data_IF_491021136517
#
_entry.id   IF_491021136517
#
_cell.length_a   1.000
_cell.length_b   1.000
_cell.length_c   1.000
_cell.angle_alpha   90.00
_cell.angle_beta   90.00
_cell.angle_gamma   90.00
#
_symmetry.space_group_name_H-M   'P 1'
#
loop_
_entity.id
_entity.type
_entity.pdbx_description
1 polymer ?
#
# COMPACT_ATOMS: atom_id res chain seq x y z
N UNK A 1 15.92 13.70 27.09
CA UNK A 1 17.11 12.69 26.32
C UNK A 1 16.23 11.50 25.05
N UNK A 2 14.76 11.10 25.17
CA UNK A 2 14.21 9.62 24.31
C UNK A 2 13.54 11.08 23.41
N UNK A 3 12.76 11.88 24.05
CA UNK A 3 11.90 13.25 23.09
C UNK A 3 12.93 14.28 22.37
N UNK A 4 14.36 14.63 22.12
CA UNK A 4 15.23 14.93 21.97
C UNK A 4 15.80 14.31 20.48
N UNK A 5 15.80 12.67 20.86
CA UNK A 5 16.06 12.00 19.66
C UNK A 5 14.86 11.85 18.72
N UNK A 6 13.89 11.37 19.06
CA UNK A 6 13.19 11.26 18.74
C UNK A 6 12.47 12.65 17.39
N UNK A 7 12.63 13.71 18.20
CA UNK A 7 12.30 15.24 17.17
C UNK A 7 13.27 15.51 16.27
N UNK A 8 15.00 14.71 16.32
CA UNK A 8 15.91 14.71 15.21
C UNK A 8 15.74 13.97 14.04
N UNK A 9 15.38 12.55 14.25
CA UNK A 9 14.17 12.09 13.56
C UNK A 9 13.60 12.30 12.82
N UNK A 10 12.86 13.10 13.61
CA UNK A 10 11.68 13.68 12.81
C UNK A 10 12.21 14.29 11.87
N UNK A 11 12.67 15.70 12.14
CA UNK A 11 13.02 16.31 11.36
C UNK A 11 14.16 16.55 10.53
N UNK A 12 14.98 14.90 10.23
CA UNK A 12 16.16 14.12 9.46
C UNK A 12 14.84 13.91 8.39
N UNK A 13 13.92 12.93 8.78
CA UNK A 13 13.14 12.71 7.91
C UNK A 13 12.40 13.50 7.60
N UNK A 14 11.90 14.78 7.86
CA UNK A 14 10.68 15.89 7.68
C UNK A 14 11.97 16.53 6.07
N UNK A 15 13.09 16.67 6.90
CA UNK A 15 14.25 17.16 5.73
C UNK A 15 14.53 16.32 4.29
N UNK A 16 14.45 14.74 4.87
CA UNK A 16 14.83 14.09 3.66
C UNK A 16 13.20 13.65 2.79
N UNK A 17 12.27 13.93 3.17
CA UNK A 17 11.18 14.19 2.08
C UNK A 17 10.18 14.67 2.17
N UNK A 18 9.94 15.87 2.73
CA UNK A 18 8.74 16.84 2.84
C UNK A 18 9.72 18.34 1.91
N UNK A 19 11.10 18.41 1.96
CA UNK A 19 12.36 19.08 1.06
C UNK A 19 12.84 18.29 -0.08
N UNK A 20 12.08 18.12 -0.94
CA UNK A 20 12.80 16.86 -1.96
C UNK A 20 13.85 17.95 -2.90
N UNK A 21 13.65 19.39 -3.38
CA UNK A 21 14.57 19.68 -3.61
C UNK A 21 16.11 20.43 -3.03
N UNK A 22 15.42 20.22 -1.48
CA UNK A 22 17.14 20.64 -0.72
C UNK A 22 18.09 18.91 -0.47
N UNK A 23 17.38 18.21 -0.42
CA UNK A 23 17.91 16.63 -1.02
C UNK A 23 18.37 16.41 -1.86
N UNK A 24 17.75 17.10 -3.42
CA UNK A 24 18.23 16.81 -4.30
C UNK A 24 19.25 17.87 -4.78
N UNK A 25 19.59 19.44 -4.06
CA UNK A 25 20.70 19.95 -3.91
C UNK A 25 21.72 19.62 -3.20
N UNK A 26 21.31 19.03 -1.74
CA UNK A 26 22.66 18.78 -1.33
C UNK A 26 22.87 17.14 -2.39
N UNK A 27 22.24 16.48 -2.52
CA UNK A 27 22.63 15.22 -3.32
C UNK A 27 23.27 15.56 -4.51
N UNK A 28 23.03 16.50 -4.92
CA UNK A 28 24.13 17.36 -6.20
C UNK A 28 24.95 18.12 -6.26
N UNK A 29 24.81 18.40 -5.41
CA UNK A 29 26.13 19.23 -4.57
C UNK A 29 27.52 18.70 -4.15
N UNK A 30 26.93 17.40 -3.67
CA UNK A 30 28.04 16.18 -3.09
C UNK A 30 29.04 16.32 -4.36
N UNK A 31 30.29 16.70 -4.31
CA UNK A 31 31.35 16.29 -5.28
C UNK A 31 31.68 14.65 -5.09
N UNK A 32 31.03 13.74 -4.23
CA UNK A 32 31.48 12.29 -4.33
C UNK A 32 30.09 11.83 -4.24
N UNK A 33 29.90 10.83 -5.42
CA UNK A 33 29.02 9.88 -5.73
C UNK A 33 27.48 10.19 -4.97
N UNK A 34 26.59 10.87 -5.71
CA UNK A 34 25.31 10.96 -5.31
C UNK A 34 24.70 9.97 -3.89
N UNK A 35 24.55 8.51 -4.75
CA UNK A 35 24.30 7.03 -3.91
C UNK A 35 24.96 7.48 -2.71
N UNK A 36 26.43 7.64 -2.44
CA UNK A 36 27.39 7.77 -1.44
C UNK A 36 27.05 8.43 -0.32
N UNK A 37 26.79 9.84 -0.93
CA UNK A 37 25.82 10.68 0.24
C UNK A 37 24.27 10.18 0.91
N UNK A 38 23.61 9.88 0.12
CA UNK A 38 22.37 9.45 0.56
C UNK A 38 22.66 8.37 1.46
N UNK A 39 23.49 7.21 1.01
CA UNK A 39 23.65 5.75 1.93
C UNK A 39 24.29 6.64 3.29
N UNK A 40 25.33 7.25 3.27
CA UNK A 40 25.64 8.05 4.51
C UNK A 40 24.51 8.59 5.40
N UNK A 41 23.85 9.32 5.12
CA UNK A 41 22.31 9.78 5.96
C UNK A 41 22.02 8.80 5.92
N UNK A 42 21.14 7.67 5.38
CA UNK A 42 20.74 6.92 6.07
C UNK A 42 21.62 5.53 6.50
N UNK A 43 22.73 5.49 6.67
CA UNK A 43 23.54 5.27 7.58
C UNK A 43 23.55 5.65 9.19
N UNK A 44 23.29 6.56 9.50
CA UNK A 44 22.80 6.81 11.20
C UNK A 44 21.86 6.03 11.29
N UNK A 45 20.62 5.61 10.43
CA UNK A 45 19.60 4.98 10.78
C UNK A 45 20.24 3.13 11.46
N UNK A 46 21.56 3.08 11.26
CA UNK A 46 21.87 1.84 12.18
C UNK A 46 22.40 2.34 13.61
N UNK A 47 22.30 3.29 13.50
CA UNK A 47 22.91 3.44 15.15
C UNK A 47 21.56 3.66 16.05
N UNK A 48 20.49 4.00 15.50
CA UNK A 48 19.04 4.00 16.23
C UNK A 48 18.99 2.33 17.05
N UNK A 49 18.32 2.44 18.13
CA UNK A 49 18.06 0.44 18.12
C UNK A 49 16.41 0.45 17.81
N UNK A 50 16.23 -0.76 16.84
CA UNK A 50 15.15 -1.22 16.26
C UNK A 50 13.93 -0.59 16.63
N UNK A 51 14.18 -0.78 18.22
CA UNK A 51 12.63 -0.60 18.86
C UNK A 51 12.54 1.07 18.66
N UNK A 52 13.08 1.68 18.90
CA UNK A 52 12.88 3.12 18.46
C UNK A 52 12.42 3.70 17.73
N UNK A 53 12.75 2.84 16.41
CA UNK A 53 12.69 3.13 14.74
C UNK A 53 11.55 2.41 14.58
N UNK A 54 11.33 1.39 14.60
CA UNK A 54 10.21 0.87 14.44
C UNK A 54 8.67 1.87 15.48
N UNK A 55 9.04 2.33 16.36
CA UNK A 55 7.96 2.84 16.98
C UNK A 55 7.63 3.90 16.40
N UNK A 56 8.80 5.00 16.07
CA UNK A 56 8.80 6.02 15.05
C UNK A 56 7.76 5.99 13.48
N UNK A 57 8.27 4.20 13.03
CA UNK A 57 7.26 4.06 12.17
C UNK A 57 5.40 3.72 11.98
N UNK A 58 5.82 2.98 12.93
CA UNK A 58 4.28 2.78 13.34
C UNK A 58 3.32 3.92 14.01
N UNK A 59 3.97 5.05 14.59
CA UNK A 59 3.97 6.43 15.34
C UNK A 59 3.60 7.21 14.20
N UNK A 60 4.64 7.44 13.20
CA UNK A 60 3.90 8.18 12.15
C UNK A 60 3.44 7.84 11.35
N UNK A 61 2.90 6.76 10.79
CA UNK A 61 1.70 6.18 10.22
C UNK A 61 1.87 7.14 8.84
N UNK A 62 2.67 7.63 8.18
CA UNK A 62 2.77 8.60 7.19
C UNK A 62 3.71 8.77 5.98
N UNK A 63 3.01 8.72 5.30
CA UNK A 63 3.47 8.55 3.61
C UNK A 63 5.21 9.07 3.92
N UNK A 64 5.82 9.87 4.36
CA UNK A 64 7.31 9.47 4.63
C UNK A 64 8.24 8.23 4.87
N UNK A 65 7.19 7.72 5.64
CA UNK A 65 8.04 6.16 5.97
C UNK A 65 7.55 4.76 5.40
N UNK A 66 7.37 5.19 4.33
CA UNK A 66 7.15 3.95 3.12
C UNK A 66 8.00 4.56 1.93
N UNK A 67 8.50 6.00 1.65
CA UNK A 67 9.24 5.88 0.89
C UNK A 67 10.56 5.80 1.01
N UNK A 68 11.08 5.47 2.25
CA UNK A 68 12.32 5.11 3.02
C UNK A 68 12.33 3.48 1.70
N UNK A 69 11.36 2.65 2.31
CA UNK A 69 11.76 1.50 1.81
C UNK A 69 11.68 1.50 0.48
N UNK A 70 11.05 2.73 -0.04
CA UNK A 70 10.92 2.13 -1.87
C UNK A 70 12.30 3.19 -2.19
N UNK A 71 13.21 4.09 -1.93
CA UNK A 71 14.07 4.71 -1.79
C UNK A 71 15.62 3.55 -1.98
N UNK A 72 15.20 2.89 -0.43
CA UNK A 72 16.30 1.99 -0.61
C UNK A 72 15.90 0.58 -1.11
N UNK A 73 15.14 -0.04 -1.74
CA UNK A 73 14.97 -0.83 -2.57
C UNK A 73 15.19 -0.04 -4.17
N UNK A 74 14.87 0.86 -5.00
CA UNK A 74 15.24 1.10 -5.65
C UNK A 74 16.97 1.77 -6.29
N UNK A 75 17.38 2.21 -4.93
CA UNK A 75 19.11 2.06 -4.95
C UNK A 75 19.95 0.65 -4.92
N UNK A 76 19.21 -0.14 -4.65
CA UNK A 76 19.31 -2.09 -5.16
C UNK A 76 19.17 -2.10 -6.51
N UNK A 77 18.12 -1.40 -6.71
CA UNK A 77 17.82 -2.43 -8.22
C UNK A 77 18.77 -1.35 -9.47
N UNK A 78 19.17 0.12 -8.82
CA UNK A 78 20.30 1.29 -9.98
C UNK A 78 21.48 0.50 -9.82
N UNK A 79 21.94 -0.85 -8.38
CA UNK A 79 23.15 -1.13 -8.37
C UNK A 79 23.34 -2.47 -9.36
N UNK A 80 22.21 -3.02 -9.08
CA UNK A 80 22.15 -4.40 -9.65
C UNK A 80 21.57 -4.29 -11.17
N UNK A 81 20.93 -3.87 -12.08
CA UNK A 81 20.61 -3.88 -13.27
C UNK A 81 21.07 -2.76 -13.93
N UNK A 82 21.17 -1.61 -13.23
CA UNK A 82 21.88 -0.13 -13.96
C UNK A 82 23.05 0.26 -13.73
N UNK A 83 24.08 -0.68 -13.67
CA UNK A 83 25.13 -0.22 -12.50
C UNK A 83 25.78 1.49 -13.18
N UNK A 84 25.75 2.10 -14.44
CA UNK A 84 26.47 3.05 -14.79
C UNK A 84 25.39 4.05 -14.95
N UNK A 85 24.51 4.25 -14.56
CA UNK A 85 23.41 5.31 -14.37
C UNK A 85 22.61 6.05 -12.91
N UNK A 86 23.40 7.62 -13.65
CA UNK A 86 23.59 8.09 -11.66
C UNK A 86 22.17 8.77 -11.71
N UNK A 87 21.49 8.68 -10.34
CA UNK A 87 20.42 8.82 -10.25
C UNK A 87 18.77 8.69 -10.93
N UNK A 88 18.68 7.27 -11.41
CA UNK A 88 17.79 6.98 -12.13
C UNK A 88 16.67 6.81 -11.29
N UNK A 89 17.17 6.00 -9.79
CA UNK A 89 15.90 5.55 -8.86
C UNK A 89 15.43 6.97 -8.74
N UNK A 90 16.25 8.29 -8.40
CA UNK A 90 14.78 9.34 -8.04
C UNK A 90 13.75 9.96 -8.98
N UNK A 91 14.78 9.65 -10.39
CA UNK A 91 13.35 10.28 -11.51
C UNK A 91 12.58 9.04 -11.54
N UNK A 92 12.55 7.56 -11.54
CA UNK A 92 11.54 6.86 -11.54
C UNK A 92 10.44 7.18 -10.18
N UNK A 93 11.33 7.20 -8.98
CA UNK A 93 10.29 7.36 -8.01
C UNK A 93 9.09 9.31 -8.14
N UNK A 94 9.86 9.94 -9.14
CA UNK A 94 9.20 11.00 -9.20
C UNK A 94 8.23 10.84 -10.71
N UNK A 95 8.62 10.16 -11.52
CA UNK A 95 7.45 9.73 -12.49
C UNK A 95 6.24 9.18 -11.93
N UNK A 96 6.32 7.57 -10.89
CA UNK A 96 5.99 7.13 -10.27
C UNK A 96 4.47 8.00 -9.34
N UNK A 97 5.08 8.78 -8.20
CA UNK A 97 4.42 9.93 -7.71
C UNK A 97 3.84 10.41 -8.52
N UNK A 98 3.99 11.10 -9.46
CA UNK A 98 2.72 11.43 -10.77
C UNK A 98 1.72 10.82 -10.92
N UNK A 99 2.18 9.49 -11.50
CA UNK A 99 0.97 8.78 -11.89
C UNK A 99 -0.03 8.62 -10.68
N UNK A 100 0.59 7.70 -9.40
CA UNK A 100 -0.02 7.81 -8.23
C UNK A 100 -1.23 9.25 -8.26
N UNK A 101 -0.63 10.30 -8.19
CA UNK A 101 -1.29 11.23 -8.17
C UNK A 101 -2.30 11.43 -9.09
N UNK A 102 -2.22 10.99 -10.07
CA UNK A 102 -3.38 11.03 -11.05
C UNK A 102 -4.48 10.02 -11.15
N UNK A 103 -3.63 8.77 -10.26
CA UNK A 103 -4.90 7.85 -9.97
C UNK A 103 -5.39 8.27 -8.87
N UNK A 104 -4.97 8.78 -7.58
CA UNK A 104 -5.81 9.38 -6.37
C UNK A 104 -6.78 10.57 -6.98
N UNK A 105 -6.30 11.00 -8.00
CA UNK A 105 -7.64 12.19 -8.28
C UNK A 105 -8.39 11.74 -9.32
N UNK A 106 -8.22 10.57 -9.55
CA UNK A 106 -9.53 9.85 -10.80
C UNK A 106 -10.03 9.08 -9.73
N UNK A 107 -9.66 8.16 -8.89
CA UNK A 107 -10.21 7.28 -7.49
C UNK A 107 -11.30 8.84 -6.92
N UNK A 108 -11.06 9.75 -6.53
CA UNK A 108 -11.72 11.17 -5.89
C UNK A 108 -12.55 11.34 -6.49
N UNK A 109 -12.66 11.56 -7.86
CA UNK A 109 -13.68 11.90 -8.66
C UNK A 109 -14.50 10.70 -8.84
N UNK A 110 -14.80 9.70 -9.13
CA UNK A 110 -14.92 8.27 -9.18
C UNK A 110 -15.75 8.64 -7.65
N UNK A 111 -14.96 8.33 -6.41
CA UNK A 111 -16.13 8.14 -5.20
C UNK A 111 -16.72 9.17 -4.68
N UNK A 112 -16.38 10.74 -4.88
CA UNK A 112 -17.54 12.26 -4.69
C UNK A 112 -18.47 11.40 -5.44
N UNK A 113 -19.29 10.34 -4.80
CA UNK A 113 -20.96 9.75 -5.52
C UNK A 113 -22.08 10.85 -5.10
N UNK A 114 -21.95 12.01 -5.20
CA UNK A 114 -23.32 12.62 -5.47
C UNK A 114 -23.49 12.96 -6.83
N UNK A 115 -23.87 11.64 -7.29
CA UNK A 115 -24.45 11.47 -8.61
C UNK A 115 -25.71 11.94 -8.81
N UNK A 116 -26.60 12.07 -8.19
CA UNK A 116 -27.81 12.16 -7.63
C UNK A 116 -28.52 13.25 -9.03
N UNK A 117 -29.23 12.54 -9.99
CA UNK A 117 -29.99 13.40 -10.95
C UNK A 117 -30.77 14.45 -9.84
N UNK A 118 -30.66 14.75 -9.24
CA UNK A 118 -31.64 15.66 -8.51
C UNK A 118 -30.83 16.99 -7.58
N UNK A 119 -30.95 18.07 -8.44
CA UNK A 119 -31.20 19.22 -7.38
C UNK A 119 -32.14 19.89 -7.42
N UNK A 120 -32.33 19.85 -5.48
CA UNK A 120 -33.34 20.18 -5.58
C UNK A 120 -33.57 21.80 -5.94
N UNK A 121 -34.43 21.87 -6.99
CA UNK A 121 -34.60 24.24 -7.18
C UNK A 121 -35.45 24.38 -6.04
N UNK A 122 -36.37 23.71 -5.28
CA UNK A 122 -37.28 24.13 -4.46
C UNK A 122 -37.77 22.85 -3.41
N UNK A 123 -38.25 23.49 -2.27
CA UNK A 123 -38.73 22.51 -1.41
C UNK A 123 -39.44 21.26 -1.80
N UNK A 124 -39.87 21.38 -2.50
CA UNK A 124 -41.30 20.35 -2.93
C UNK A 124 -41.19 19.90 -4.05
N UNK A 125 -40.09 19.60 -4.81
CA UNK A 125 -40.18 18.79 -6.19
C UNK A 125 -38.96 18.34 -6.53
N UNK A 126 -38.53 17.50 -7.47
CA UNK A 126 -37.88 16.51 -7.57
C UNK A 126 -37.80 16.29 -9.35
N UNK A 127 -37.59 17.30 -9.96
CA UNK A 127 -37.42 17.03 -11.27
C UNK A 127 -35.77 16.88 -11.65
N UNK A 128 -36.28 15.73 -12.60
CA UNK A 128 -35.23 15.14 -13.14
C UNK A 128 -34.25 16.51 -14.34
N UNK A 129 -33.22 17.06 -14.17
CA UNK A 129 -32.77 17.55 -14.78
C UNK A 129 -31.38 17.12 -15.58
N UNK A 130 -31.84 16.02 -16.24
CA UNK A 130 -30.85 15.13 -17.06
C UNK A 130 -29.33 15.39 -17.89
N UNK A 131 -30.02 16.41 -18.49
CA UNK A 131 -29.02 17.51 -19.30
C UNK A 131 -27.80 18.48 -18.36
N UNK A 132 -28.28 18.78 -17.10
CA UNK A 132 -27.49 19.26 -16.35
C UNK A 132 -26.43 18.50 -15.55
N UNK A 133 -26.86 17.29 -15.11
CA UNK A 133 -26.10 16.37 -14.76
C UNK A 133 -25.03 15.89 -15.90
N UNK A 134 -25.66 15.99 -17.08
CA UNK A 134 -24.52 15.32 -18.02
C UNK A 134 -23.62 16.19 -18.46
N UNK A 135 -24.20 17.86 -18.40
CA UNK A 135 -23.20 18.85 -18.62
C UNK A 135 -21.84 19.05 -17.53
N UNK A 136 -22.57 18.67 -16.18
CA UNK A 136 -21.30 18.82 -15.14
C UNK A 136 -20.63 17.64 -15.17
N UNK A 137 -21.18 16.28 -15.24
CA UNK A 137 -19.85 14.85 -15.68
C UNK A 137 -18.88 15.17 -17.05
N UNK A 138 -19.59 15.73 -17.53
CA UNK A 138 -18.69 16.07 -18.79
C UNK A 138 -17.73 16.95 -18.48
N UNK A 139 -17.57 18.24 -17.80
CA UNK A 139 -16.77 19.59 -17.36
C UNK A 139 -15.90 18.27 -16.07
N UNK A 140 -16.66 17.76 -15.23
CA UNK A 140 -15.69 17.05 -14.71
C UNK A 140 -14.79 16.14 -15.16
N UNK A 141 -15.25 15.32 -16.37
CA UNK A 141 -14.09 14.63 -16.63
C UNK A 141 -13.03 15.34 -17.63
N UNK A 142 -14.00 16.72 -18.68
CA UNK A 142 -12.34 17.53 -19.21
C UNK A 142 -11.72 18.21 -18.39
N UNK A 143 -11.79 18.79 -16.88
CA UNK A 143 -11.02 19.12 -15.70
C UNK A 143 -9.71 18.16 -15.76
N UNK A 144 -10.32 17.24 -15.45
CA UNK A 144 -9.29 15.93 -15.60
C UNK A 144 -8.44 15.46 -16.27
N UNK A 145 -9.11 15.55 -17.53
CA UNK A 145 -8.25 14.79 -19.00
C UNK A 145 -7.11 16.11 -19.54
N UNK A 146 -7.73 17.41 -18.89
CA UNK A 146 -7.17 18.68 -19.11
C UNK A 146 -5.65 18.64 -18.06
N UNK A 147 -6.14 18.05 -16.75
CA UNK A 147 -5.19 18.35 -16.20
C UNK A 147 -4.14 16.89 -16.10
N UNK A 148 -4.69 15.73 -16.93
CA UNK A 148 -3.67 15.07 -16.67
C UNK A 148 -3.07 15.20 -18.15
N UNK A 149 -3.22 15.80 -19.19
CA UNK A 149 -2.42 16.26 -20.10
C UNK A 149 -0.98 17.28 -19.44
N UNK A 150 -2.00 18.17 -18.67
CA UNK A 150 -1.07 19.11 -18.57
C UNK A 150 0.03 18.48 -17.77
N UNK A 151 0.17 17.71 -16.56
CA UNK A 151 1.01 16.95 -16.27
C UNK A 151 1.64 15.97 -16.85
N UNK A 152 1.27 15.31 -17.94
CA UNK A 152 1.89 14.50 -19.02
C UNK A 152 3.16 15.79 -19.74
N UNK A 153 2.50 16.75 -19.79
CA UNK A 153 3.29 17.69 -20.69
C UNK A 153 4.25 18.12 -20.17
N UNK A 154 4.04 18.02 -18.45
CA UNK A 154 5.08 18.97 -17.95
C UNK A 154 6.05 18.02 -17.22
N UNK A 155 5.68 16.91 -17.25
CA UNK A 155 6.96 15.09 -17.05
C UNK A 155 7.74 15.56 -18.64
N UNK A 156 7.11 15.61 -19.79
CA UNK A 156 7.67 15.53 -21.15
C UNK A 156 9.09 17.04 -20.71
N UNK A 157 8.15 17.65 -20.24
CA UNK A 157 9.27 19.36 -20.45
C UNK A 157 10.65 18.88 -19.34
N UNK A 158 10.04 18.78 -18.17
CA UNK A 158 10.96 18.63 -17.52
C UNK A 158 12.38 17.07 -17.90
N UNK A 159 11.24 16.64 -18.52
CA UNK A 159 12.63 15.17 -19.33
C UNK A 159 13.13 15.37 -20.06
N UNK A 160 12.43 16.46 -21.20
CA UNK A 160 13.58 17.17 -22.36
C UNK A 160 14.46 18.51 -21.73
N UNK A 161 14.19 18.95 -20.96
CA UNK A 161 14.83 20.00 -20.44
C UNK A 161 16.11 19.74 -19.27
N UNK A 162 15.89 19.21 -18.58
CA UNK A 162 16.79 18.61 -17.62
C UNK A 162 17.89 17.36 -17.62
N UNK A 163 17.66 17.10 -19.04
CA UNK A 163 19.13 16.25 -19.24
C UNK A 163 18.70 14.12 -19.02
N UNK A 164 18.12 14.27 -19.52
CA UNK A 164 17.84 12.67 -19.70
C UNK A 164 18.54 12.00 -20.77
N UNK A 165 20.08 12.87 -20.92
CA UNK A 165 21.10 12.09 -21.51
C UNK A 165 21.02 10.52 -21.26
N UNK A 166 21.26 10.08 -20.19
CA UNK A 166 21.54 8.94 -19.55
C UNK A 166 20.48 8.09 -19.02
N UNK A 167 19.38 8.64 -19.06
CA UNK A 167 18.31 7.83 -18.32
C UNK A 167 17.32 6.82 -19.83
N UNK A 168 18.44 5.63 -19.79
CA UNK A 168 17.91 4.80 -20.43
C UNK A 168 17.33 3.48 -19.39
N UNK A 169 16.64 3.17 -18.61
CA UNK A 169 16.26 2.45 -17.61
C UNK A 169 15.67 1.16 -18.35
N UNK A 170 16.59 -0.43 -18.38
CA UNK A 170 16.20 -1.57 -18.86
C UNK A 170 14.86 -2.36 -18.77
N UNK A 171 14.05 -2.54 -19.25
CA UNK A 171 12.43 -2.99 -19.43
C UNK A 171 12.56 -3.50 -17.97
N UNK A 172 13.09 -4.54 -17.92
CA UNK A 172 13.36 -5.35 -16.29
C UNK A 172 13.10 -4.52 -14.97
N UNK A 173 14.14 -3.30 -14.97
CA UNK A 173 14.45 -2.41 -13.79
C UNK A 173 12.91 -1.63 -13.92
N UNK A 174 12.19 -0.87 -14.92
CA UNK A 174 10.74 -0.57 -14.71
C UNK A 174 9.59 -1.52 -14.12
N UNK A 175 9.68 -2.38 -14.88
CA UNK A 175 8.49 -3.64 -14.10
C UNK A 175 8.94 -3.72 -12.73
N UNK A 176 10.29 -3.87 -12.31
CA UNK A 176 10.37 -4.70 -10.83
C UNK A 176 9.92 -3.17 -9.78
N UNK A 177 10.44 -2.11 -10.29
CA UNK A 177 10.30 -1.04 -9.38
C UNK A 177 9.32 -0.75 -9.66
N UNK A 178 8.24 -0.94 -10.47
CA UNK A 178 6.96 -0.53 -10.72
C UNK A 178 6.06 -1.43 -9.68
N UNK A 179 6.23 -2.65 -9.81
CA UNK A 179 5.73 -4.00 -8.73
C UNK A 179 5.76 -3.30 -7.11
N UNK A 180 7.38 -2.85 -6.83
CA UNK A 180 7.59 -2.55 -5.33
C UNK A 180 7.00 -1.19 -5.42
N UNK A 181 6.73 -0.88 -5.88
CA UNK A 181 5.61 0.94 -5.79
C UNK A 181 4.71 0.49 -5.92
N UNK A 182 3.95 -0.25 -6.73
CA UNK A 182 2.43 -0.63 -6.17
C UNK A 182 2.40 -1.18 -5.20
N UNK A 183 3.01 -1.87 -4.75
CA UNK A 183 3.10 -2.75 -3.57
C UNK A 183 2.97 -1.73 -2.31
N UNK A 184 3.40 -0.29 -2.46
CA UNK A 184 3.93 -0.10 -0.88
C UNK A 184 3.19 1.48 -1.04
N UNK A 185 2.74 2.11 -2.38
CA UNK A 185 2.27 3.37 -2.33
C UNK A 185 0.42 3.26 -1.80
N UNK A 186 0.23 3.84 -0.88
CA UNK A 186 -0.98 4.30 -0.58
C UNK A 186 -1.94 4.26 -1.79
N UNK A 187 -2.50 4.41 -2.06
CA UNK A 187 -3.64 4.42 -3.36
C UNK A 187 -3.64 3.30 -3.69
N UNK A 188 -2.39 2.47 -4.21
CA UNK A 188 -2.65 1.10 -4.93
C UNK A 188 -2.58 0.03 -3.50
N UNK A 189 -2.02 0.18 -2.00
CA UNK A 189 -2.58 -0.41 -1.36
C UNK A 189 -3.91 -0.33 -0.73
N UNK A 190 -4.72 0.47 -0.28
CA UNK A 190 -5.57 1.24 -0.05
C UNK A 190 -6.32 0.31 -0.88
N UNK A 191 -6.37 -0.29 -2.44
CA UNK A 191 -7.43 -0.62 -3.51
C UNK A 191 -7.10 -2.16 -3.77
N UNK A 192 -5.93 -2.36 -3.18
CA UNK A 192 -5.48 -3.86 -3.03
C UNK A 192 -6.75 -5.01 -2.55
N UNK A 193 -7.24 -4.91 -1.13
CA UNK A 193 -8.33 -5.43 -0.54
C UNK A 193 -9.31 -5.85 -1.57
N UNK A 194 -9.94 -4.37 -2.46
CA UNK A 194 -11.12 -4.68 -3.47
C UNK A 194 -11.04 -5.60 -4.66
N UNK A 195 -9.52 -5.44 -4.89
CA UNK A 195 -8.94 -6.61 -6.30
C UNK A 195 -9.02 -7.89 -5.45
N UNK A 196 -8.55 -8.08 -4.04
CA UNK A 196 -8.58 -9.40 -3.81
C UNK A 196 -9.96 -9.98 -3.54
N UNK A 197 -11.24 -9.18 -2.74
CA UNK A 197 -12.20 -9.54 -3.13
C UNK A 197 -13.01 -9.87 -4.13
N UNK A 198 -13.01 -9.31 -5.42
CA UNK A 198 -13.26 -9.35 -6.52
C UNK A 198 -12.83 -10.93 -7.03
N UNK A 199 -11.25 -11.09 -6.87
CA UNK A 199 -10.91 -12.55 -7.09
C UNK A 199 -11.41 -13.37 -6.48
N UNK A 200 -12.00 -13.62 -5.30
CA UNK A 200 -12.76 -14.63 -4.49
C UNK A 200 -12.01 -16.16 -4.54
N UNK A 201 -10.92 -15.70 -3.79
CA UNK A 201 -9.84 -16.25 -3.70
C UNK A 201 -10.34 -17.87 -2.38
N UNK A 202 -10.43 -18.91 -2.77
CA UNK A 202 -10.57 -19.90 -1.56
C UNK A 202 -9.65 -20.43 -0.55
N UNK A 203 -8.43 -20.13 -1.10
CA UNK A 203 -7.58 -20.39 -0.05
C UNK A 203 -7.54 -18.71 1.18
N UNK A 204 -7.99 -17.93 1.01
CA UNK A 204 -8.37 -16.75 1.76
C UNK A 204 -9.21 -16.75 2.86
N UNK A 205 -9.96 -17.81 2.49
CA UNK A 205 -11.14 -18.08 3.87
C UNK A 205 -11.96 -17.01 3.95
N UNK A 206 -12.49 -16.24 2.75
CA UNK A 206 -12.69 -14.82 2.41
C UNK A 206 -12.19 -13.74 3.88
N UNK A 207 -11.03 -13.92 3.68
CA UNK A 207 -10.42 -13.08 5.02
C UNK A 207 -9.55 -11.94 4.42
N UNK A 208 -10.19 -11.58 3.09
CA UNK A 208 -9.04 -10.73 2.21
C UNK A 208 -8.71 -9.44 2.79
N UNK A 209 -9.16 -9.09 3.24
CA UNK A 209 -8.87 -7.24 4.37
C UNK A 209 -7.55 -7.48 5.32
N UNK A 210 -7.96 -9.11 6.03
CA UNK A 210 -6.72 -9.22 6.86
C UNK A 210 -5.58 -9.70 6.22
N UNK A 211 -5.58 -10.53 4.92
CA UNK A 211 -4.52 -11.24 4.28
C UNK A 211 -3.71 -9.87 2.98
N UNK A 212 -4.48 -9.25 3.26
CA UNK A 212 -3.59 -8.33 1.80
C UNK A 212 -2.80 -7.22 2.12
N UNK A 213 -2.23 -6.62 3.69
CA UNK A 213 -1.46 -6.35 4.24
C UNK A 213 -0.44 -7.25 4.66
N UNK A 214 -0.57 -8.45 4.83
CA UNK A 214 0.39 -9.77 4.99
C UNK A 214 1.11 -9.91 3.64
N UNK A 215 0.41 -10.21 2.83
CA UNK A 215 0.89 -10.84 1.02
C UNK A 215 1.86 -9.26 1.19
N UNK A 216 0.79 -8.42 0.54
CA UNK A 216 2.37 -6.79 0.02
C UNK A 216 3.15 -6.98 1.07
N UNK A 217 3.34 -7.02 2.57
CA UNK A 217 4.75 -7.18 2.90
C UNK A 217 5.55 -8.57 3.07
N UNK A 218 5.05 -9.48 2.53
CA UNK A 218 6.01 -10.67 2.41
C UNK A 218 6.41 -10.68 0.52
N UNK A 219 5.47 -9.88 -0.07
CA UNK A 219 6.09 -9.47 -1.23
C UNK A 219 7.50 -8.45 -1.71
N UNK A 220 6.80 -7.42 -0.66
CA UNK A 220 7.93 -6.37 -0.78
C UNK A 220 9.68 -7.04 0.18
N UNK A 221 9.33 -8.05 1.06
CA UNK A 221 10.59 -8.66 1.75
C UNK A 221 11.31 -9.65 0.95
N UNK A 222 10.54 -10.13 0.06
CA UNK A 222 11.17 -11.18 -0.98
C UNK A 222 11.74 -10.40 -2.03
N UNK A 223 11.04 -9.55 -2.47
CA UNK A 223 11.92 -8.82 -3.48
C UNK A 223 13.41 -7.98 -3.20
N UNK A 224 12.81 -7.58 -1.62
CA UNK A 224 14.15 -6.69 -1.19
C UNK A 224 15.60 -8.14 -0.69
N UNK A 225 15.41 -8.96 -0.78
CA UNK A 225 15.49 -10.28 -0.04
C UNK A 225 16.11 -10.84 -1.43
N UNK A 226 16.02 -11.03 -2.92
CA UNK A 226 16.24 -11.41 -3.35
C UNK A 226 17.28 -10.58 -4.49
N UNK A 227 17.17 -8.96 -4.25
CA UNK A 227 18.10 -8.01 -4.93
C UNK A 227 19.53 -7.86 -4.08
N UNK A 228 19.18 -8.33 -2.84
CA UNK A 228 20.33 -8.29 -1.30
C UNK A 228 21.22 -9.28 -2.43
N UNK A 229 21.06 -10.52 -2.26
CA UNK A 229 21.98 -11.85 -2.19
C UNK A 229 22.85 -11.72 -3.20
N UNK A 230 22.29 -11.48 -4.30
CA UNK A 230 23.61 -11.34 -5.49
C UNK A 230 24.22 -9.96 -5.23
N UNK A 231 23.92 -8.91 -4.68
CA UNK A 231 25.09 -7.83 -4.14
C UNK A 231 25.90 -7.94 -3.78
N UNK A 232 25.60 -8.94 -2.36
CA UNK A 232 26.17 -9.54 -1.09
C UNK A 232 27.46 -10.90 -1.94
N UNK A 233 27.13 -11.24 -2.97
CA UNK A 233 27.96 -12.22 -3.44
C UNK A 233 29.10 -11.07 -4.12
N UNK A 234 28.99 -10.22 -4.80
CA UNK A 234 29.51 -9.51 -5.33
C UNK A 234 30.61 -8.61 -4.87
N UNK A 235 30.27 -8.26 -3.55
CA UNK A 235 31.28 -7.96 -2.57
C UNK A 235 30.93 -6.34 -2.30
N UNK A 236 30.45 -5.29 -3.28
CA UNK A 236 29.91 -4.01 -3.49
C UNK A 236 29.01 -3.82 -2.28
N UNK A 237 29.52 -1.96 -2.31
CA UNK A 237 28.75 -1.62 -1.73
C UNK A 237 27.98 -1.72 -0.29
N UNK A 238 28.59 -2.63 0.93
CA UNK A 238 28.86 -3.05 1.71
C UNK A 238 27.24 -2.51 2.93
N UNK A 239 27.57 -0.92 3.01
CA UNK A 239 27.04 0.10 3.56
C UNK A 239 25.81 0.08 3.45
N UNK A 240 25.46 -0.01 1.83
CA UNK A 240 23.82 0.36 1.29
C UNK A 240 23.49 -1.46 1.79
N UNK A 241 24.00 -2.68 1.96
CA UNK A 241 23.61 -3.83 2.05
C UNK A 241 22.97 -4.17 3.19
N UNK A 242 24.23 -3.45 4.33
CA UNK A 242 23.72 -3.17 5.59
C UNK A 242 22.46 -2.54 6.11
N UNK A 243 22.59 -1.19 5.28
CA UNK A 243 21.15 -0.24 5.73
C UNK A 243 19.63 -1.01 5.05
N UNK A 244 20.02 -1.38 3.61
CA UNK A 244 18.69 -2.41 3.96
C UNK A 244 18.68 -3.41 4.17
N UNK A 245 19.39 -4.59 4.56
CA UNK A 245 19.25 -5.31 5.12
C UNK A 245 18.50 -5.12 6.66
N UNK A 246 18.89 -3.78 7.42
CA UNK A 246 18.50 -3.35 8.65
C UNK A 246 16.99 -2.89 8.32
N UNK A 247 16.42 -2.01 7.15
CA UNK A 247 15.36 -1.48 7.32
C UNK A 247 14.70 -2.43 6.58
N UNK A 248 15.04 -3.05 5.20
CA UNK A 248 13.86 -3.15 4.52
C UNK A 248 13.56 -4.77 5.00
N UNK A 249 14.82 -5.30 5.69
CA UNK A 249 14.83 -6.68 5.78
C UNK A 249 14.03 -7.34 7.12
N UNK A 250 15.21 -6.69 8.27
CA UNK A 250 14.76 -6.97 9.73
C UNK A 250 13.90 -5.71 10.14
N UNK A 251 13.82 -4.61 9.64
CA UNK A 251 12.25 -3.77 10.34
C UNK A 251 11.38 -4.20 9.67
N UNK A 252 11.06 -4.30 8.39
CA UNK A 252 9.93 -4.85 7.97
C UNK A 252 9.36 -6.20 7.97
N UNK A 253 10.28 -7.36 8.59
CA UNK A 253 9.99 -8.53 9.26
C UNK A 253 9.48 -8.35 10.56
N UNK A 254 10.04 -7.44 11.23
CA UNK A 254 9.75 -7.28 12.79
C UNK A 254 8.39 -6.29 12.79
N UNK A 255 7.62 -5.73 11.49
CA UNK A 255 6.67 -5.07 11.45
C UNK A 255 5.52 -5.88 11.29
N UNK A 256 5.62 -6.74 9.94
CA UNK A 256 5.12 -8.08 9.56
C UNK A 256 4.81 -8.79 10.92
N UNK A 257 5.55 -9.49 11.57
CA UNK A 257 5.23 -9.94 12.65
C UNK A 257 4.60 -9.72 14.06
N UNK A 258 4.65 -8.47 14.03
CA UNK A 258 4.19 -7.86 15.28
C UNK A 258 2.79 -7.29 15.33
N UNK A 259 2.52 -6.77 13.87
CA UNK A 259 1.00 -5.96 13.58
C UNK A 259 0.29 -6.57 12.68
N UNK A 260 0.73 -7.27 11.77
CA UNK A 260 0.15 -7.52 10.35
C UNK A 260 -0.04 -9.31 10.54
N UNK A 261 0.62 -9.91 10.85
CA UNK A 261 0.90 -11.15 11.43
C UNK A 261 -0.02 -12.01 13.20
N UNK A 262 0.49 -10.94 13.93
CA UNK A 262 -0.34 -11.10 14.99
C UNK A 262 -1.48 -10.44 15.30
N UNK A 263 -2.17 -10.12 14.42
CA UNK A 263 -3.19 -9.54 14.11
C UNK A 263 -4.04 -10.92 13.34
N UNK A 264 -3.67 -10.73 12.28
CA UNK A 264 -4.13 -12.10 11.36
C UNK A 264 -4.36 -13.36 12.12
N UNK A 265 -3.64 -13.74 13.05
CA UNK A 265 -3.53 -15.01 13.68
C UNK A 265 -4.23 -14.67 15.10
N UNK A 266 -4.70 -13.52 15.48
CA UNK A 266 -5.32 -13.70 16.73
C UNK A 266 -6.90 -13.91 16.06
N UNK A 267 -7.19 -13.28 14.92
CA UNK A 267 -8.40 -12.73 14.34
C UNK A 267 -9.12 -14.06 14.00
N UNK A 268 -8.17 -15.08 13.09
CA UNK A 268 -8.14 -16.07 12.74
C UNK A 268 -8.45 -17.66 13.56
N UNK A 269 -7.52 -16.76 14.84
CA UNK A 269 -8.00 -17.87 15.52
C UNK A 269 -9.45 -17.59 16.67
N UNK A 270 -9.84 -16.34 16.47
CA UNK A 270 -11.44 -16.43 16.81
C UNK A 270 -12.64 -17.86 16.11
N UNK A 271 -12.17 -16.86 14.71
CA UNK A 271 -13.26 -18.04 13.92
C UNK A 271 -12.87 -19.28 13.80
N UNK A 272 -11.59 -19.60 13.70
CA UNK A 272 -10.98 -21.17 13.63
C UNK A 272 -11.81 -22.01 14.49
N UNK A 273 -12.50 -21.61 15.67
CA UNK A 273 -13.53 -22.28 16.88
C UNK A 273 -14.50 -22.74 15.60
N UNK A 274 -15.09 -21.95 15.16
CA UNK A 274 -15.98 -22.07 13.89
C UNK A 274 -15.70 -23.35 12.71
N UNK A 275 -16.59 -24.78 12.73
CA UNK A 275 -16.63 -25.86 11.41
C UNK A 275 -16.68 -24.84 10.09
N UNK A 276 -15.98 -25.62 9.04
CA UNK A 276 -16.23 -24.96 7.63
C UNK A 276 -17.50 -25.80 7.45
N UNK A 277 -18.28 -25.24 6.56
CA UNK A 277 -19.46 -26.28 5.85
C UNK A 277 -19.04 -26.57 4.77
N UNK A 278 -19.37 -27.77 4.68
CA UNK A 278 -19.08 -29.21 3.82
C UNK A 278 -19.93 -28.50 2.41
N UNK A 279 -19.06 -29.16 1.13
CA UNK A 279 -19.97 -28.19 -0.54
C UNK A 279 -21.59 -29.07 -0.01
N UNK A 280 -21.67 -30.45 0.60
CA UNK A 280 -22.85 -30.38 0.50
C UNK A 280 -23.91 -29.75 1.21
N UNK A 281 -23.46 -29.36 2.33
CA UNK A 281 -24.22 -28.67 3.73
C UNK A 281 -24.36 -27.16 3.11
N UNK A 282 -22.95 -26.59 2.01
CA UNK A 282 -24.27 -25.68 1.37
C UNK A 282 -24.44 -25.71 0.38
N UNK A 283 -24.53 -26.96 -0.59
CA UNK A 283 -25.19 -26.63 -1.50
C UNK A 283 -26.99 -26.84 -1.17
N UNK A 284 -27.40 -27.69 0.25
CA UNK A 284 -28.85 -27.31 0.56
C UNK A 284 -28.89 -26.04 1.16
N UNK A 285 -27.99 -25.41 1.26
CA UNK A 285 -28.23 -24.08 1.67
C UNK A 285 -28.58 -22.39 0.72
N UNK A 286 -29.29 -21.84 0.42
CA UNK A 286 -29.80 -21.17 -0.25
C UNK A 286 -28.22 -20.16 -0.84
N UNK A 287 -27.39 -20.53 -0.24
CA UNK A 287 -26.12 -19.75 -0.71
C UNK A 287 -25.63 -18.46 -0.73
N UNK A 288 -26.90 -17.89 -0.04
CA UNK A 288 -26.29 -16.83 0.53
C UNK A 288 -26.48 -16.14 1.87
N UNK A 289 -25.40 -15.09 2.22
CA UNK A 289 -25.13 -14.90 3.66
C UNK A 289 -25.93 -14.10 3.88
N UNK A 290 -26.50 -13.72 5.38
CA UNK A 290 -27.59 -13.05 5.99
C UNK A 290 -26.76 -11.29 6.30
N UNK A 291 -25.73 -11.63 6.28
CA UNK A 291 -25.36 -10.48 6.49
C UNK A 291 -25.09 -9.89 6.22
N UNK A 292 -24.06 -9.92 4.44
CA UNK A 292 -23.69 -9.11 3.41
C UNK A 292 -24.48 -9.87 2.17
N UNK A 293 -25.75 -10.25 2.18
CA UNK A 293 -26.42 -10.67 1.43
C UNK A 293 -25.69 -11.04 0.21
N UNK A 294 -24.53 -11.68 0.07
CA UNK A 294 -23.79 -12.11 -1.09
C UNK A 294 -23.69 -13.48 -1.32
N UNK A 295 -23.35 -14.13 -2.42
CA UNK A 295 -23.11 -15.30 -2.24
C UNK A 295 -21.89 -16.02 -1.61
N UNK A 296 -22.48 -17.29 -0.93
CA UNK A 296 -20.95 -17.89 0.15
C UNK A 296 -19.97 -18.90 -1.16
N UNK A 297 -19.43 -19.01 -1.17
CA UNK A 297 -18.40 -20.63 -1.74
C UNK A 297 -18.14 -21.06 -0.28
N UNK A 298 -17.29 -20.24 0.40
CA UNK A 298 -16.93 -20.36 1.53
C UNK A 298 -17.33 -20.00 2.69
N UNK A 299 -18.30 -21.39 3.89
CA UNK A 299 -19.07 -20.98 5.07
C UNK A 299 -18.61 -21.39 6.36
N UNK A 300 -18.56 -20.31 7.52
CA UNK A 300 -17.93 -20.79 9.08
C UNK A 300 -20.08 -21.33 9.02
N UNK A 301 -20.20 -22.29 10.00
CA UNK A 301 -21.16 -22.76 10.50
C UNK A 301 -21.33 -22.80 12.48
N UNK A 302 -22.14 -22.23 12.84
CA UNK A 302 -22.25 -21.38 14.07
C UNK A 302 -22.47 -22.92 14.66
N UNK A 303 -22.33 -22.89 16.11
CA UNK A 303 -23.49 -23.89 16.88
C UNK A 303 -24.86 -24.40 16.58
N UNK A 304 -25.25 -23.44 16.93
CA UNK A 304 -26.56 -23.40 16.56
C UNK A 304 -26.94 -23.46 14.64
N UNK A 305 -26.14 -23.70 13.92
CA UNK A 305 -26.55 -24.59 12.37
C UNK A 305 -26.64 -23.05 11.63
N UNK A 306 -26.05 -22.25 12.25
CA UNK A 306 -26.36 -20.99 11.06
C UNK A 306 -24.72 -20.56 10.33
N UNK A 307 -25.11 -20.77 9.01
CA UNK A 307 -24.13 -20.07 7.51
C UNK A 307 -23.97 -18.94 7.44
N UNK A 308 -22.60 -18.41 7.98
CA UNK A 308 -21.76 -17.15 7.09
C UNK A 308 -20.61 -17.07 6.90
N UNK A 309 -19.78 -16.19 6.02
CA UNK A 309 -18.78 -16.00 5.72
C UNK A 309 -17.72 -15.84 7.19
N UNK A 310 -16.34 -16.48 6.49
CA UNK A 310 -15.74 -16.14 7.55
C UNK A 310 -15.69 -14.84 8.07
N UNK A 311 -15.96 -13.81 7.40
CA UNK A 311 -15.49 -11.87 7.65
C UNK A 311 -16.83 -11.49 8.38
N UNK A 312 -17.68 -11.74 8.01
CA UNK A 312 -19.12 -11.74 8.09
C UNK A 312 -19.06 -12.22 9.67
N UNK A 313 -18.80 -13.31 10.25
CA UNK A 313 -19.09 -13.82 11.26
C UNK A 313 -18.25 -13.12 12.16
N UNK A 314 -16.72 -13.06 12.10
CA UNK A 314 -15.72 -12.17 12.60
C UNK A 314 -16.06 -10.58 12.67
N UNK A 315 -16.81 -9.93 12.02
CA UNK A 315 -17.08 -8.66 12.42
C UNK A 315 -18.56 -8.81 13.25
N UNK A 316 -19.39 -9.67 12.94
CA UNK A 316 -20.11 -10.11 14.24
C UNK A 316 -19.70 -9.99 15.52
N UNK A 317 -19.15 -11.14 15.66
CA UNK A 317 -18.53 -11.38 16.65
C UNK A 317 -17.64 -10.59 17.21
N UNK A 318 -17.73 -9.23 17.09
CA UNK A 318 -16.59 -7.93 17.07
C UNK A 318 -17.68 -7.02 17.99
N UNK A 319 -19.13 -7.00 17.49
CA UNK A 319 -20.20 -6.70 18.12
C UNK A 319 -21.30 -7.23 19.29
N UNK A 320 -21.21 -8.25 19.00
CA UNK A 320 -21.96 -9.66 20.23
C UNK A 320 -21.42 -10.48 20.25
N UNK A 321 -21.62 -11.91 21.19
CA UNK A 321 -21.78 -12.79 21.24
C UNK A 321 -22.97 -13.60 20.69
N UNK A 322 -23.92 -13.30 20.24
CA UNK A 322 -24.87 -14.03 19.82
C UNK A 322 -24.77 -13.73 17.96
N UNK A 323 -25.53 -15.08 17.73
CA UNK A 323 -26.11 -15.47 16.33
C UNK A 323 -26.61 -14.01 15.87
N UNK A 324 -26.10 -13.40 14.32
CA UNK A 324 -26.76 -12.47 13.68
C UNK A 324 -28.38 -13.33 13.53
N UNK A 325 -29.46 -14.17 12.98
CA UNK A 325 -29.96 -14.42 12.83
C UNK A 325 -31.15 -14.98 14.05
N UNK A 326 -30.49 -15.80 15.16
CA UNK A 326 -31.73 -16.70 15.85
C UNK A 326 -31.21 -15.82 17.14
N UNK A 327 -30.26 -14.63 17.11
CA UNK A 327 -29.59 -14.24 18.78
C UNK A 327 -29.68 -15.04 19.67
N UNK A 328 -29.19 -16.28 19.65
CA UNK A 328 -28.89 -17.25 20.64
C UNK A 328 -27.25 -17.11 20.54
N UNK A 329 -26.85 -17.24 22.56
CA UNK A 329 -25.41 -17.01 22.40
C UNK A 329 -24.56 -18.23 21.71
N UNK A 330 -23.90 -18.14 21.26
CA UNK A 330 -22.38 -18.53 20.40
C UNK A 330 -21.42 -19.26 21.20
N UNK A 331 -21.91 -20.06 22.01
CA UNK A 331 -20.93 -20.92 23.37
C UNK A 331 -21.13 -21.94 23.04
N UNK A 332 -20.13 -23.12 22.67
CA UNK A 332 -19.31 -24.10 23.00
C UNK A 332 -19.92 -24.87 24.31
N UNK A 333 -20.83 -25.97 24.12
CA UNK A 333 -20.79 -26.74 25.24
C UNK A 333 -19.53 -27.36 25.39
#
# INVERSE_FOLDING_TARGET
YYSSRCAMLHKLFFMLFYAPETVLHVVLCSRNCSCCAMVQILSFMLCYPPETLLHVMLCSRNFSCWALFQILFFMLCDKVLVPDQRVTCLYSLMFYNVIAYCVSYIKELIEKENWSPYVPMTEHSNMKHLAMSATKIVLEWTKAVTFIMTVVFMLLVFGLEQGLQHYSPTAAYTVLTWLYYMATERVFVDSFPNLLSVLQLDALESLETLWSPVILRVFTLTMSALFVAPLAAMGQCYRLIGVVTYVNLHLGFKELRLNALKVLNAERAVVGKYRYATLEELGEFDDVCAVCLSPMRLARITPCHHLFHGDCLRQCLKTSDNCPMCKRELKFD
#
